data_IF_769228152270
#
_entry.id   IF_769228152270
#
_cell.length_a   1.000
_cell.length_b   1.000
_cell.length_c   1.000
_cell.angle_alpha   90.00
_cell.angle_beta   90.00
_cell.angle_gamma   90.00
#
_symmetry.space_group_name_H-M   'P 1'
#
loop_
_entity.id
_entity.type
_entity.pdbx_description
1 polymer ?
#
# COMPACT_ATOMS: atom_id res chain seq x y z
N UNK A 1 -47.98 -4.53 -27.49
CA UNK A 1 -46.65 -5.19 -26.97
C UNK A 1 -45.75 -4.68 -27.51
N UNK A 2 -44.87 -3.69 -27.23
CA UNK A 2 -43.17 -3.71 -27.86
C UNK A 2 -42.19 -3.50 -26.60
N UNK A 3 -41.94 -4.84 -26.74
CA UNK A 3 -40.95 -5.07 -25.62
C UNK A 3 -39.83 -4.06 -25.19
N UNK A 4 -39.48 -3.20 -24.60
CA UNK A 4 -38.05 -2.44 -24.20
C UNK A 4 -37.05 -3.27 -23.85
N UNK A 5 -35.77 -3.07 -24.17
CA UNK A 5 -34.74 -4.12 -23.98
C UNK A 5 -34.58 -3.49 -22.52
N UNK A 6 -34.01 -4.19 -21.95
CA UNK A 6 -34.36 -4.25 -20.19
C UNK A 6 -32.51 -4.67 -20.64
N UNK A 7 -31.88 -3.38 -20.27
CA UNK A 7 -30.61 -2.99 -19.92
C UNK A 7 -30.06 -3.81 -18.70
N UNK A 8 -29.43 -4.93 -18.93
CA UNK A 8 -29.27 -5.33 -17.85
C UNK A 8 -27.69 -4.99 -17.29
N UNK A 9 -27.92 -3.75 -16.50
CA UNK A 9 -27.04 -3.41 -16.00
C UNK A 9 -26.18 -4.64 -15.24
N UNK A 10 -25.51 -5.34 -15.94
CA UNK A 10 -24.61 -6.56 -15.69
C UNK A 10 -23.77 -5.48 -14.11
N UNK A 11 -23.74 -5.98 -12.95
CA UNK A 11 -22.65 -5.42 -11.93
C UNK A 11 -21.27 -4.52 -12.82
N UNK A 12 -21.00 -3.72 -12.96
CA UNK A 12 -19.72 -3.26 -12.68
C UNK A 12 -18.50 -4.31 -11.49
N UNK A 13 -18.91 -5.79 -12.90
CA UNK A 13 -17.52 -6.13 -12.48
C UNK A 13 -15.99 -5.86 -12.37
N UNK A 14 -15.99 -5.01 -11.58
CA UNK A 14 -14.80 -4.33 -11.56
C UNK A 14 -13.68 -5.35 -11.25
N UNK A 15 -12.53 -5.04 -12.26
CA UNK A 15 -11.49 -6.34 -12.43
C UNK A 15 -10.45 -6.22 -11.47
N UNK A 16 -10.26 -7.52 -11.09
CA UNK A 16 -9.58 -7.69 -9.97
C UNK A 16 -8.24 -6.48 -9.54
N UNK A 17 -7.83 -5.69 -8.87
CA UNK A 17 -6.21 -5.33 -8.71
C UNK A 17 -5.18 -6.29 -8.77
N UNK A 18 -5.49 -7.01 -8.70
CA UNK A 18 -4.43 -8.17 -9.49
C UNK A 18 -4.41 -8.70 -10.86
N UNK A 19 -5.19 -7.80 -11.40
CA UNK A 19 -5.08 -7.98 -12.77
C UNK A 19 -4.51 -6.80 -13.12
N UNK A 20 -4.61 -5.50 -12.36
CA UNK A 20 -3.75 -4.55 -13.15
C UNK A 20 -2.40 -4.45 -12.55
N UNK A 21 -1.89 -5.22 -11.49
CA UNK A 21 -0.82 -5.61 -11.02
C UNK A 21 -0.11 -6.26 -12.45
N UNK A 22 -0.53 -7.38 -12.63
CA UNK A 22 -0.18 -8.46 -13.64
C UNK A 22 0.15 -7.29 -14.89
N UNK A 23 -0.84 -6.62 -15.29
CA UNK A 23 -0.56 -5.59 -16.35
C UNK A 23 0.59 -4.78 -16.55
N UNK A 24 0.61 -4.31 -15.54
CA UNK A 24 1.54 -3.30 -15.15
C UNK A 24 3.33 -4.10 -14.85
N UNK A 25 3.24 -4.73 -14.13
CA UNK A 25 4.14 -5.86 -14.04
C UNK A 25 5.26 -6.09 -15.85
N UNK A 26 3.78 -6.51 -16.34
CA UNK A 26 4.17 -7.14 -17.68
C UNK A 26 4.62 -5.72 -18.94
N UNK A 27 4.26 -4.33 -18.61
CA UNK A 27 4.48 -2.99 -19.26
C UNK A 27 5.72 -2.76 -18.55
N UNK A 28 5.98 -2.91 -17.52
CA UNK A 28 7.41 -2.49 -16.91
C UNK A 28 8.42 -3.27 -17.42
N UNK A 29 8.32 -4.60 -17.44
CA UNK A 29 9.12 -5.94 -17.92
C UNK A 29 9.36 -5.49 -19.80
N UNK A 30 8.35 -5.08 -20.41
CA UNK A 30 8.21 -5.00 -22.06
C UNK A 30 9.07 -3.50 -22.32
N UNK A 31 8.87 -2.53 -20.98
CA UNK A 31 9.49 -0.91 -21.53
C UNK A 31 10.96 -1.25 -21.30
N UNK A 32 11.15 -1.92 -19.97
CA UNK A 32 12.87 -2.14 -19.99
C UNK A 32 13.89 -2.98 -20.55
N UNK A 33 12.76 -4.41 -21.22
CA UNK A 33 13.52 -4.97 -22.50
C UNK A 33 14.06 -4.08 -24.13
N UNK A 34 12.91 -3.07 -23.94
CA UNK A 34 12.95 -2.35 -25.32
C UNK A 34 13.94 -0.96 -25.15
N UNK A 35 14.26 -0.52 -23.63
CA UNK A 35 15.26 0.46 -23.32
C UNK A 35 16.80 -0.21 -23.33
N UNK A 36 16.65 -1.56 -23.25
CA UNK A 36 18.18 -1.71 -23.42
C UNK A 36 18.37 -2.69 -24.74
N UNK A 37 17.28 -2.72 -26.06
CA UNK A 37 17.55 -3.47 -26.86
C UNK A 37 17.96 -1.47 -27.74
N UNK A 38 17.10 -0.50 -27.44
CA UNK A 38 17.49 0.97 -27.78
C UNK A 38 18.75 1.03 -27.48
N UNK A 39 19.56 0.95 -26.56
CA UNK A 39 20.69 1.72 -25.75
C UNK A 39 21.71 0.68 -26.45
N UNK A 40 21.79 -0.26 -26.74
CA UNK A 40 22.48 -1.30 -27.30
C UNK A 40 22.69 -0.85 -29.06
N UNK A 41 21.36 -0.40 -29.62
CA UNK A 41 21.04 0.26 -31.20
C UNK A 41 21.94 1.74 -31.13
N UNK A 42 21.82 2.33 -30.46
CA UNK A 42 22.13 3.64 -29.83
C UNK A 42 23.92 3.51 -30.11
N UNK A 43 24.38 2.82 -28.88
CA UNK A 43 25.86 2.45 -28.68
C UNK A 43 26.56 2.05 -30.15
N UNK A 44 25.59 0.89 -31.01
CA UNK A 44 26.18 0.05 -32.08
C UNK A 44 26.30 1.80 -33.42
N UNK A 45 25.51 2.40 -32.83
CA UNK A 45 24.92 3.47 -34.59
C UNK A 45 26.52 4.33 -34.45
N UNK A 46 26.77 4.69 -32.61
CA UNK A 46 27.84 5.59 -32.38
C UNK A 46 29.40 4.79 -33.00
N UNK A 47 29.55 3.80 -32.65
CA UNK A 47 30.62 2.84 -33.09
C UNK A 47 30.72 3.20 -34.69
N UNK A 48 29.59 2.87 -35.43
CA UNK A 48 29.67 3.06 -36.65
C UNK A 48 29.49 4.21 -37.37
N UNK A 49 29.22 5.38 -36.60
CA UNK A 49 29.87 6.60 -36.94
C UNK A 49 31.28 7.35 -36.53
N UNK A 50 31.53 6.32 -35.92
CA UNK A 50 33.55 6.61 -35.89
C UNK A 50 33.91 5.75 -36.35
N UNK A 51 33.44 4.42 -37.00
CA UNK A 51 34.10 3.84 -38.18
C UNK A 51 33.92 4.48 -39.33
N UNK A 52 33.01 5.34 -39.93
CA UNK A 52 33.06 5.90 -40.64
C UNK A 52 34.39 7.07 -40.97
N UNK A 53 34.67 7.31 -40.25
CA UNK A 53 36.18 8.22 -40.30
C UNK A 53 37.07 7.80 -40.85
N UNK A 54 37.23 5.95 -40.29
CA UNK A 54 38.81 5.24 -40.56
C UNK A 54 38.19 4.62 -41.48
N UNK A 55 36.99 4.27 -42.86
CA UNK A 55 36.90 3.26 -43.42
C UNK A 55 37.45 3.95 -45.15
N UNK A 56 37.66 3.48 -46.04
CA UNK A 56 37.71 3.96 -47.28
C UNK A 56 36.53 4.54 -47.68
N UNK A 57 36.84 5.35 -48.79
CA UNK A 57 35.98 6.27 -49.39
C UNK A 57 34.60 5.88 -50.36
N UNK A 58 34.99 4.18 -50.65
CA UNK A 58 33.94 3.65 -51.52
C UNK A 58 32.30 2.91 -50.29
N UNK A 59 33.23 3.19 -48.95
CA UNK A 59 32.46 1.78 -48.40
C UNK A 59 31.68 2.82 -47.08
N UNK A 60 32.31 4.33 -47.21
CA UNK A 60 31.98 5.09 -46.11
C UNK A 60 30.76 5.77 -46.03
N UNK A 61 30.26 6.05 -47.47
CA UNK A 61 28.59 5.79 -46.97
C UNK A 61 27.53 4.88 -47.21
N UNK A 62 28.14 3.79 -47.06
CA UNK A 62 27.54 2.56 -46.89
C UNK A 62 26.97 2.66 -45.23
N UNK A 63 28.65 2.26 -44.25
CA UNK A 63 28.51 2.40 -42.93
C UNK A 63 27.53 3.89 -42.19
N UNK A 64 27.55 4.71 -43.27
CA UNK A 64 26.65 6.08 -42.49
C UNK A 64 25.84 5.63 -42.80
N UNK A 65 24.86 4.90 -43.90
CA UNK A 65 23.79 4.76 -43.85
C UNK A 65 23.36 3.36 -42.84
N UNK A 66 24.36 2.48 -42.58
CA UNK A 66 24.26 1.93 -41.41
C UNK A 66 23.78 2.15 -40.07
N UNK A 67 24.74 3.08 -39.61
CA UNK A 67 24.63 3.77 -38.36
C UNK A 67 23.24 4.84 -38.02
N UNK A 68 23.15 5.65 -39.24
CA UNK A 68 22.01 6.28 -39.21
C UNK A 68 20.61 5.25 -39.20
N UNK A 69 20.58 4.05 -40.11
CA UNK A 69 19.46 3.49 -39.24
C UNK A 69 19.63 2.69 -38.22
N UNK A 70 20.76 2.33 -37.87
CA UNK A 70 20.69 2.10 -36.24
C UNK A 70 20.28 3.07 -35.39
N UNK A 71 20.28 4.11 -35.60
CA UNK A 71 19.60 5.49 -34.64
C UNK A 71 18.30 5.56 -34.95
N UNK A 72 17.75 5.36 -36.05
CA UNK A 72 16.18 5.77 -36.40
C UNK A 72 15.45 4.19 -35.65
N UNK A 73 16.33 3.20 -36.07
CA UNK A 73 15.46 1.99 -34.47
C UNK A 73 15.59 2.06 -33.58
N UNK A 74 17.21 2.60 -32.68
CA UNK A 74 17.13 3.01 -31.27
C UNK A 74 16.00 4.07 -30.98
N UNK A 75 15.76 5.24 -31.56
CA UNK A 75 15.12 6.06 -31.44
C UNK A 75 13.10 5.55 -31.19
N UNK A 76 13.04 4.61 -32.31
CA UNK A 76 11.63 4.29 -32.86
C UNK A 76 11.52 2.76 -31.14
N UNK A 77 12.56 2.11 -30.30
CA UNK A 77 12.37 1.16 -29.67
C UNK A 77 12.09 2.15 -28.26
N UNK A 78 13.13 3.50 -28.04
CA UNK A 78 13.05 4.33 -27.35
C UNK A 78 11.73 4.92 -27.09
N UNK A 79 11.06 5.15 -28.28
CA UNK A 79 9.75 5.96 -28.14
C UNK A 79 8.87 5.30 -27.41
N UNK A 80 8.57 3.55 -27.90
CA UNK A 80 8.01 2.28 -27.35
C UNK A 80 7.99 2.46 -26.07
N UNK A 81 9.58 2.59 -26.07
CA UNK A 81 9.30 1.92 -24.28
C UNK A 81 9.24 2.95 -23.12
N UNK A 82 9.16 4.26 -23.56
CA UNK A 82 8.35 5.07 -22.54
C UNK A 82 6.64 4.80 -22.99
N UNK A 83 6.29 4.66 -24.15
CA UNK A 83 4.68 4.38 -23.85
C UNK A 83 4.07 3.32 -23.49
N UNK A 84 4.98 1.78 -23.09
CA UNK A 84 4.90 1.32 -22.33
C UNK A 84 5.01 1.69 -20.87
N UNK A 85 6.15 2.56 -20.52
CA UNK A 85 6.37 2.71 -19.25
C UNK A 85 5.06 3.97 -18.68
N UNK A 86 4.54 4.39 -19.59
CA UNK A 86 2.96 5.33 -19.31
C UNK A 86 2.25 4.40 -18.99
N UNK A 87 2.12 3.68 -19.75
CA UNK A 87 1.29 2.42 -19.90
C UNK A 87 0.62 1.70 -18.52
N UNK A 88 2.32 1.36 -18.10
CA UNK A 88 2.86 1.13 -16.40
C UNK A 88 1.51 1.70 -15.23
N UNK A 89 2.61 3.44 -15.09
CA UNK A 89 1.80 4.23 -14.76
C UNK A 89 0.24 4.13 -14.39
N UNK A 90 -0.66 3.84 -15.54
CA UNK A 90 -1.97 4.20 -16.46
C UNK A 90 -2.50 2.91 -15.34
N UNK A 91 -1.81 1.74 -15.55
CA UNK A 91 -2.74 0.13 -14.47
C UNK A 91 -2.56 0.63 -12.92
N UNK A 92 -1.18 1.07 -12.96
CA UNK A 92 -0.69 1.61 -11.57
C UNK A 92 -1.80 2.25 -10.68
N UNK A 93 -2.30 3.33 -11.26
CA UNK A 93 -3.73 4.28 -10.94
C UNK A 93 -4.68 3.42 -10.86
N UNK A 94 -5.14 2.78 -11.74
CA UNK A 94 -6.49 1.74 -12.35
C UNK A 94 -6.08 0.82 -10.94
N UNK A 95 -5.46 0.17 -10.48
CA UNK A 95 -5.03 -0.37 -9.45
C UNK A 95 -5.66 0.11 -8.26
N UNK A 96 -4.52 1.19 -7.81
CA UNK A 96 -4.80 1.78 -6.81
C UNK A 96 -6.60 2.28 -6.63
N UNK A 97 -7.05 2.56 -7.90
CA UNK A 97 -8.52 2.79 -7.73
C UNK A 97 -9.73 2.00 -7.63
N UNK A 98 -8.95 0.54 -7.82
CA UNK A 98 -9.97 -0.51 -8.23
C UNK A 98 -9.57 -1.22 -6.05
N UNK A 99 -8.80 -0.77 -5.82
CA UNK A 99 -8.35 -0.98 -4.29
C UNK A 99 -9.23 -0.34 -3.06
N UNK A 100 -8.89 1.07 -3.53
CA UNK A 100 -9.89 1.74 -2.61
C UNK A 100 -11.43 1.69 -2.58
N UNK A 101 -11.68 1.38 -3.90
CA UNK A 101 -13.46 0.95 -4.41
C UNK A 101 -13.38 0.20 -3.58
N UNK A 102 -12.90 -1.01 -3.68
CA UNK A 102 -12.63 -2.79 -2.85
C UNK A 102 -13.06 -1.86 -1.29
N UNK A 103 -11.95 -1.11 -0.86
CA UNK A 103 -12.06 -0.65 0.28
C UNK A 103 -12.94 -0.14 1.44
N UNK A 104 -13.65 0.80 -0.13
CA UNK A 104 -14.78 1.51 0.68
C UNK A 104 -16.02 0.56 0.54
N UNK A 105 -16.70 -0.36 -0.61
CA UNK A 105 -17.27 -1.90 -0.32
C UNK A 105 -17.50 -2.78 1.06
N UNK A 106 -15.97 -2.93 1.28
CA UNK A 106 -16.00 -3.64 2.42
C UNK A 106 -16.22 -2.68 3.81
N UNK A 107 -15.93 -1.42 3.57
CA UNK A 107 -16.32 -0.76 4.75
C UNK A 107 -18.11 -0.40 4.72
N UNK A 108 -18.64 -0.05 3.60
CA UNK A 108 -19.59 0.01 3.57
C UNK A 108 -20.47 -0.93 3.81
N UNK A 109 -19.98 -2.35 3.38
CA UNK A 109 -20.37 -3.94 3.83
C UNK A 109 -20.37 -4.18 5.69
N UNK A 110 -19.87 -3.68 5.99
CA UNK A 110 -18.74 -3.96 7.88
C UNK A 110 -19.87 -2.69 7.99
N UNK A 111 -20.18 -1.44 8.43
CA UNK A 111 -21.10 -0.28 8.95
C UNK A 111 -21.83 0.05 8.54
N UNK A 112 -22.37 -0.02 7.55
CA UNK A 112 -23.71 0.62 7.26
C UNK A 112 -24.32 -0.66 6.44
N UNK A 113 -24.01 -2.42 6.99
CA UNK A 113 -24.89 -3.22 6.03
C UNK A 113 -25.69 -3.23 4.73
N UNK A 114 -25.12 -2.07 3.82
CA UNK A 114 -25.73 -1.73 2.58
C UNK A 114 -25.70 -2.72 1.81
N UNK A 115 -26.93 -3.44 1.13
CA UNK A 115 -26.70 -4.31 -0.32
C UNK A 115 -26.19 -3.67 -1.26
N UNK A 116 -25.99 -4.70 -2.33
CA UNK A 116 -25.26 -4.98 -3.54
C UNK A 116 -25.77 -3.19 -4.52
N UNK A 117 -26.86 -3.32 -4.61
CA UNK A 117 -27.61 -2.04 -5.04
C UNK A 117 -27.47 -0.72 -4.20
N UNK A 118 -27.75 -0.71 -3.03
CA UNK A 118 -27.35 0.39 -2.60
C UNK A 118 -26.29 1.00 -2.32
N UNK A 119 -24.93 -0.06 -2.72
CA UNK A 119 -23.69 0.54 -2.43
C UNK A 119 -23.82 0.60 -3.90
N UNK A 120 -24.07 0.24 -4.89
CA UNK A 120 -23.79 1.03 -6.45
C UNK A 120 -24.43 2.31 -6.48
N UNK A 121 -25.40 2.25 -5.71
CA UNK A 121 -26.07 3.87 -5.93
C UNK A 121 -25.35 5.28 -4.96
N UNK A 122 -24.67 4.49 -3.51
CA UNK A 122 -23.27 5.12 -3.28
C UNK A 122 -22.15 5.49 -4.02
N UNK A 123 -21.62 4.75 -4.80
CA UNK A 123 -20.52 5.02 -5.82
C UNK A 123 -20.87 5.46 -6.97
N UNK A 124 -22.31 5.50 -7.37
CA UNK A 124 -22.14 6.31 -8.97
C UNK A 124 -22.93 8.04 -8.31
N UNK A 125 -23.05 8.07 -7.16
CA UNK A 125 -23.48 9.33 -6.51
C UNK A 125 -21.67 10.25 -6.17
N UNK A 126 -21.74 11.04 -7.13
CA UNK A 126 -19.90 11.26 -6.07
C UNK A 126 -19.62 12.28 -4.59
N UNK A 127 -21.29 13.16 -4.14
CA UNK A 127 -21.00 13.53 -2.94
C UNK A 127 -21.19 12.16 -1.99
N UNK A 128 -22.38 11.24 -2.05
CA UNK A 128 -22.31 10.49 -1.32
C UNK A 128 -21.50 9.82 -1.12
N UNK A 129 -20.85 9.03 -2.47
CA UNK A 129 -19.38 8.02 -2.21
C UNK A 129 -18.20 9.13 -1.49
N UNK A 130 -18.31 10.43 -1.27
CA UNK A 130 -17.22 11.24 -0.29
C UNK A 130 -17.70 11.02 0.81
N UNK A 131 -18.97 11.89 1.23
CA UNK A 131 -19.52 11.22 2.69
C UNK A 131 -19.08 10.10 3.04
N UNK A 132 -19.66 8.92 2.65
CA UNK A 132 -19.70 7.27 2.99
C UNK A 132 -17.96 6.75 3.18
N UNK A 133 -17.37 7.76 2.32
CA UNK A 133 -15.75 7.56 2.19
C UNK A 133 -15.10 7.89 3.85
N UNK A 134 -15.54 9.04 4.00
CA UNK A 134 -15.03 9.84 4.99
C UNK A 134 -15.87 9.28 6.45
N UNK A 135 -16.63 8.93 6.45
CA UNK A 135 -17.47 8.30 7.72
C UNK A 135 -17.39 6.91 8.06
N UNK A 136 -17.03 6.15 7.11
CA UNK A 136 -16.53 4.82 7.07
C UNK A 136 -15.36 4.79 7.47
N UNK A 137 -14.33 5.60 7.00
CA UNK A 137 -13.04 5.32 7.83
C UNK A 137 -13.05 6.35 9.01
N UNK A 138 -13.59 7.23 9.28
CA UNK A 138 -13.65 7.28 10.78
C UNK A 138 -14.07 6.55 11.83
N UNK A 139 -15.04 5.50 11.60
CA UNK A 139 -15.91 4.12 11.88
C UNK A 139 -14.81 3.31 12.40
N UNK A 140 -13.64 2.40 10.86
CA UNK A 140 -12.80 2.11 10.93
C UNK A 140 -11.84 2.69 12.12
N UNK A 141 -11.44 3.77 12.04
CA UNK A 141 -10.44 4.36 13.38
C UNK A 141 -11.18 4.59 14.58
N UNK A 142 -11.84 4.48 14.57
CA UNK A 142 -12.52 4.00 16.30
C UNK A 142 -12.24 2.90 16.44
N UNK A 143 -12.85 1.30 15.47
CA UNK A 143 -12.55 0.43 16.05
C UNK A 143 -10.99 0.03 15.95
N UNK A 144 -10.13 0.75 15.22
CA UNK A 144 -8.49 0.33 15.48
C UNK A 144 -8.58 1.20 16.83
N UNK A 145 -9.23 2.35 17.36
CA UNK A 145 -8.71 2.83 18.84
C UNK A 145 -9.15 1.80 19.75
N UNK A 146 -10.42 1.38 19.97
CA UNK A 146 -10.94 0.22 20.52
C UNK A 146 -9.97 -0.53 20.94
N UNK A 147 -9.03 -1.46 19.59
CA UNK A 147 -8.45 -2.49 19.78
C UNK A 147 -6.90 -2.16 20.33
N UNK A 148 -6.72 -0.70 19.65
CA UNK A 148 -5.48 -0.44 20.75
C UNK A 148 -5.16 -0.01 22.07
N UNK A 149 -6.72 0.41 22.27
CA UNK A 149 -6.70 0.82 23.91
C UNK A 149 -6.96 -0.46 24.63
N UNK A 150 -7.64 -1.65 24.33
CA UNK A 150 -7.82 -2.97 24.83
C UNK A 150 -6.28 -3.52 24.89
N UNK A 151 -5.86 -3.53 24.15
CA UNK A 151 -4.81 -4.38 23.78
C UNK A 151 -3.33 -3.37 24.55
N UNK A 152 -3.44 -2.21 24.80
CA UNK A 152 -2.35 -1.02 25.91
C UNK A 152 -2.78 -1.32 27.10
N UNK A 153 -4.27 -2.21 27.53
CA UNK A 153 -4.48 -2.09 28.92
C UNK A 153 -4.14 -3.62 28.98
N UNK A 154 -4.72 -4.51 28.18
CA UNK A 154 -3.82 -5.97 28.52
C UNK A 154 -2.20 -5.68 28.73
N UNK A 155 -1.58 -4.70 28.11
CA UNK A 155 0.07 -4.82 28.30
C UNK A 155 0.33 -4.77 29.62
N UNK A 156 -0.24 -3.31 30.19
CA UNK A 156 -0.09 -3.06 31.36
C UNK A 156 -0.28 -4.20 32.58
N UNK A 157 -1.93 -5.07 31.98
CA UNK A 157 -2.44 -5.53 33.53
C UNK A 157 -1.17 -7.22 33.28
N UNK A 158 -0.30 -7.19 32.20
CA UNK A 158 0.89 -8.12 32.34
C UNK A 158 1.58 -8.09 32.84
N UNK A 159 2.03 -6.14 32.95
CA UNK A 159 3.65 -5.97 33.43
C UNK A 159 3.44 -5.69 34.70
N UNK A 160 2.35 -5.13 35.51
CA UNK A 160 2.18 -5.38 36.66
C UNK A 160 1.61 -6.99 37.45
N UNK A 161 1.40 -7.92 36.62
CA UNK A 161 1.50 -9.03 37.38
C UNK A 161 3.26 -9.74 37.00
N UNK A 162 3.98 -8.99 35.85
CA UNK A 162 5.22 -9.49 35.62
C UNK A 162 6.01 -8.59 36.86
N UNK A 163 6.03 -7.49 37.38
CA UNK A 163 6.11 -7.00 38.57
C UNK A 163 5.89 -7.53 39.58
N UNK A 164 4.69 -7.79 39.83
CA UNK A 164 4.08 -8.92 41.32
C UNK A 164 5.16 -10.18 41.37
N UNK A 165 5.21 -11.06 40.02
CA UNK A 165 5.85 -11.71 39.93
C UNK A 165 7.52 -11.90 40.10
N UNK A 166 8.44 -10.62 40.02
CA UNK A 166 9.27 -10.43 40.51
C UNK A 166 9.62 -10.11 41.97
N UNK A 167 8.92 -9.43 42.42
CA UNK A 167 8.63 -9.20 43.83
C UNK A 167 8.75 -10.33 44.89
N UNK A 168 7.60 -11.29 44.02
CA UNK A 168 6.90 -12.64 44.96
C UNK A 168 8.41 -13.62 44.75
N UNK A 169 9.12 -13.42 44.00
CA UNK A 169 10.47 -14.06 43.79
C UNK A 169 11.70 -13.22 44.98
N UNK A 170 11.78 -12.39 45.00
CA UNK A 170 12.84 -11.75 46.04
C UNK A 170 11.74 -11.53 47.21
N UNK A 171 10.53 -11.70 47.51
CA UNK A 171 10.20 -12.19 48.91
C UNK A 171 10.55 -12.90 49.90
N UNK A 172 11.27 -13.00 50.70
CA UNK A 172 11.82 -13.83 51.52
C UNK A 172 10.61 -14.11 52.91
N UNK A 173 10.18 -15.57 52.43
CA UNK A 173 9.28 -16.62 53.08
C UNK A 173 8.94 -16.40 54.70
N UNK A 174 9.63 -15.11 55.32
CA UNK A 174 9.08 -14.84 56.39
C UNK A 174 10.63 -15.92 56.96
N UNK A 175 11.22 -16.14 56.45
CA UNK A 175 12.25 -17.39 56.63
C UNK A 175 13.66 -16.63 56.80
N UNK A 176 14.20 -15.43 56.17
CA UNK A 176 15.31 -14.63 56.38
C UNK A 176 16.03 -15.09 55.32
N UNK A 177 15.73 -16.28 54.64
CA UNK A 177 16.63 -16.82 53.70
C UNK A 177 16.79 -15.83 52.26
N UNK A 178 17.98 -15.39 52.01
CA UNK A 178 18.10 -14.62 50.99
C UNK A 178 18.12 -15.30 49.47
N UNK A 179 17.48 -14.85 48.47
CA UNK A 179 17.23 -15.85 47.33
C UNK A 179 18.74 -15.90 46.88
N UNK A 180 19.00 -16.71 46.14
CA UNK A 180 19.82 -16.96 45.10
C UNK A 180 20.49 -16.81 43.89
N UNK A 181 21.39 -17.05 43.07
CA UNK A 181 21.54 -16.48 42.15
C UNK A 181 20.32 -16.82 40.87
N UNK A 182 19.64 -17.66 40.88
CA UNK A 182 19.03 -18.11 39.84
C UNK A 182 17.81 -17.61 40.33
N UNK A 183 17.55 -17.52 41.64
CA UNK A 183 15.97 -16.58 42.24
C UNK A 183 16.37 -15.08 41.68
N UNK A 184 17.58 -14.63 41.37
CA UNK A 184 17.65 -12.91 41.05
C UNK A 184 17.45 -12.81 39.63
N UNK A 185 18.28 -14.02 38.72
CA UNK A 185 18.34 -13.42 37.16
C UNK A 185 16.47 -14.08 36.74
N UNK A 186 16.05 -14.59 37.31
CA UNK A 186 14.74 -14.90 37.21
C UNK A 186 13.79 -13.57 37.58
N UNK A 187 13.79 -12.87 38.68
CA UNK A 187 13.82 -11.43 39.08
C UNK A 187 13.70 -10.24 38.63
N UNK A 188 14.84 -10.91 37.62
CA UNK A 188 15.35 -9.49 36.61
C UNK A 188 14.97 -9.98 35.41
N UNK A 189 14.29 -11.20 34.73
CA UNK A 189 13.97 -11.31 33.24
C UNK A 189 11.96 -11.07 33.65
N UNK A 190 11.73 -10.99 34.65
CA UNK A 190 10.50 -10.56 35.24
C UNK A 190 10.34 -8.91 35.11
N UNK A 191 11.35 -7.99 35.26
CA UNK A 191 11.58 -6.80 35.34
C UNK A 191 11.70 -6.23 34.27
N UNK A 192 12.55 -6.82 32.97
CA UNK A 192 12.84 -6.76 31.82
C UNK A 192 11.69 -6.76 31.00
N UNK A 193 10.93 -8.01 30.95
CA UNK A 193 9.71 -8.41 30.62
C UNK A 193 8.43 -6.95 31.02
N UNK A 194 8.38 -6.68 32.25
CA UNK A 194 7.95 -5.94 32.72
C UNK A 194 7.86 -3.74 31.49
N UNK A 195 8.83 -4.10 31.47
CA UNK A 195 9.48 -2.87 30.86
C UNK A 195 9.06 -2.95 29.57
N UNK A 196 9.56 -4.04 28.76
CA UNK A 196 8.90 -4.23 27.35
C UNK A 196 7.22 -3.71 27.31
N UNK A 197 6.85 -4.81 28.23
CA UNK A 197 5.10 -4.89 28.52
C UNK A 197 4.52 -2.99 28.62
N UNK A 198 5.53 -2.41 29.62
CA UNK A 198 5.13 -0.84 29.26
C UNK A 198 5.16 0.04 28.36
N UNK A 199 6.32 -0.40 28.01
CA UNK A 199 7.14 -0.01 26.42
C UNK A 199 5.53 0.10 25.23
N UNK A 200 5.03 -0.97 24.97
CA UNK A 200 4.26 -1.47 24.24
C UNK A 200 3.07 -0.67 24.34
N UNK A 201 2.53 -1.41 25.91
CA UNK A 201 1.45 -0.17 25.88
C UNK A 201 1.19 1.61 25.78
N UNK A 202 2.53 2.10 26.16
CA UNK A 202 2.48 3.58 25.80
C UNK A 202 2.66 3.51 24.17
N UNK A 203 3.26 3.09 23.38
CA UNK A 203 3.32 2.72 21.93
C UNK A 203 1.95 2.89 21.40
N UNK A 204 0.90 1.85 21.97
CA UNK A 204 0.01 1.46 21.73
C UNK A 204 -1.19 2.86 22.30
N UNK A 205 -0.91 3.69 23.09
CA UNK A 205 -1.67 4.56 23.50
C UNK A 205 -1.58 5.92 22.39
N UNK A 206 -0.32 6.18 22.37
CA UNK A 206 0.33 6.41 21.44
C UNK A 206 -0.51 6.93 19.70
N UNK A 207 -0.51 5.21 19.61
CA UNK A 207 -1.19 4.98 18.24
C UNK A 207 -2.88 5.48 18.46
N UNK A 208 -3.56 5.38 19.33
CA UNK A 208 -4.89 5.41 19.81
C UNK A 208 -5.32 7.01 19.65
N UNK A 209 -4.16 7.57 20.33
CA UNK A 209 -4.40 8.91 20.37
C UNK A 209 -4.32 9.88 19.10
N UNK A 210 -3.59 9.23 17.61
CA UNK A 210 -3.61 10.03 16.34
C UNK A 210 -4.69 8.87 15.81
N UNK A 211 -5.42 7.73 16.31
CA UNK A 211 -6.45 7.40 15.74
C UNK A 211 -7.69 7.79 15.62
N UNK A 212 -7.74 8.56 17.47
CA UNK A 212 -8.73 9.64 17.49
C UNK A 212 -8.95 10.78 16.89
N UNK A 213 -7.58 11.44 16.71
CA UNK A 213 -7.61 12.75 15.98
C UNK A 213 -7.46 12.19 14.71
N UNK A 214 -7.52 11.54 13.81
CA UNK A 214 -8.38 11.24 12.74
C UNK A 214 -9.23 10.24 12.16
N UNK A 215 -10.04 10.40 13.30
CA UNK A 215 -11.30 9.98 13.23
C UNK A 215 -12.32 11.19 13.04
N UNK A 216 -12.11 11.63 14.65
CA UNK A 216 -12.56 12.97 14.24
C UNK A 216 -12.63 13.91 13.12
N UNK A 217 -11.60 14.40 12.58
CA UNK A 217 -11.14 14.39 11.32
C UNK A 217 -11.91 14.42 9.89
N UNK A 218 -11.96 12.77 9.66
CA UNK A 218 -12.99 12.24 8.89
C UNK A 218 -13.99 12.45 9.24
N UNK A 219 -15.08 12.56 10.73
CA UNK A 219 -16.61 12.64 11.29
C UNK A 219 -16.60 14.06 10.82
N UNK A 220 -15.46 15.18 11.09
CA UNK A 220 -15.81 16.82 10.64
C UNK A 220 -16.05 16.73 9.10
N UNK A 221 -15.06 16.23 7.84
CA UNK A 221 -15.17 16.01 7.07
C UNK A 221 -16.53 15.54 6.30
N UNK A 222 -17.05 14.38 6.81
CA UNK A 222 -18.33 14.01 6.48
C UNK A 222 -19.62 14.85 7.32
N UNK A 223 -19.34 15.73 8.01
CA UNK A 223 -20.67 16.27 8.54
C UNK A 223 -20.82 17.45 7.80
N UNK A 224 -19.15 18.40 7.03
CA UNK A 224 -19.60 19.33 6.31
C UNK A 224 -20.33 19.02 4.92
N UNK A 225 -19.98 17.86 4.57
CA UNK A 225 -20.65 17.45 2.91
C UNK A 225 -21.83 17.47 2.74
N UNK A 226 -22.45 16.94 4.51
CA UNK A 226 -23.86 17.14 4.60
C UNK A 226 -24.28 18.45 4.62
N UNK A 227 -23.62 19.69 4.98
CA UNK A 227 -24.20 20.43 5.18
C UNK A 227 -23.86 22.00 3.72
N UNK A 228 -23.82 21.12 2.70
CA UNK A 228 -23.63 22.18 1.72
C UNK A 228 -25.20 21.49 0.29
#
# INVERSE_FOLDING_TARGET
EEGSPEHSLAPMDLEDPSVFDRRMTSALQRSQELERVSIQLSDRAIALQDSASTVRRKDRESVEALARRSQLRSDSLHALSLAFADSARYFEQQGRDADEQRALKERLMKYYYLGSEEQALVMENPDLSNYFKARSRSLEQLDQLAEAERSAKASRELSDLMLQRANEVMATDGTGRQPDAEELDQAAAFNEQAVRLQERADSLERRAARLQGAADLNDGQASAMLQT
#
